data_IF_588231315033
#
_entry.id   IF_588231315033
#
_cell.length_a   1.000
_cell.length_b   1.000
_cell.length_c   1.000
_cell.angle_alpha   90.00
_cell.angle_beta   90.00
_cell.angle_gamma   90.00
#
_symmetry.space_group_name_H-M   'P 1'
#
loop_
_entity.id
_entity.type
_entity.pdbx_description
1 polymer ?
#
# COMPACT_ATOMS: atom_id res chain seq x y z
N UNK A 1 -0.29 -15.72 -79.85
CA UNK A 1 -1.83 -16.34 -80.22
C UNK A 1 -2.88 -16.80 -78.66
N UNK A 2 -3.69 -15.98 -78.41
CA UNK A 2 -4.82 -15.99 -77.88
C UNK A 2 -5.04 -16.63 -76.67
N UNK A 3 -5.79 -16.12 -75.91
CA UNK A 3 -6.93 -16.07 -75.31
C UNK A 3 -7.53 -16.82 -74.17
N UNK A 4 -8.44 -16.91 -73.36
CA UNK A 4 -9.29 -15.99 -73.07
C UNK A 4 -9.68 -16.43 -71.48
N UNK A 5 -10.93 -15.40 -71.26
CA UNK A 5 -10.92 -15.30 -69.72
C UNK A 5 -12.69 -16.82 -70.18
N UNK A 6 -13.20 -17.06 -69.12
CA UNK A 6 -14.19 -16.92 -68.90
C UNK A 6 -14.51 -17.20 -67.13
N UNK A 7 -15.86 -16.78 -67.02
CA UNK A 7 -15.95 -16.67 -65.72
C UNK A 7 -17.29 -17.88 -64.65
N UNK A 8 -16.90 -17.29 -63.53
CA UNK A 8 -18.31 -18.00 -62.34
C UNK A 8 -18.36 -19.49 -62.07
N UNK A 9 -17.72 -19.59 -60.91
CA UNK A 9 -18.84 -20.33 -60.18
C UNK A 9 -18.65 -20.53 -58.23
N UNK A 10 -19.82 -20.13 -57.98
CA UNK A 10 -20.72 -20.18 -56.48
C UNK A 10 -19.89 -19.77 -55.40
N UNK A 11 -20.41 -19.29 -54.68
CA UNK A 11 -20.41 -18.56 -53.06
C UNK A 11 -20.98 -19.51 -52.29
N UNK A 12 -20.86 -19.87 -51.04
CA UNK A 12 -21.64 -19.55 -49.72
C UNK A 12 -20.88 -18.76 -48.71
N UNK A 13 -21.38 -17.41 -48.49
CA UNK A 13 -22.51 -16.65 -47.97
C UNK A 13 -22.79 -16.80 -46.41
N UNK A 14 -21.62 -17.26 -45.97
CA UNK A 14 -21.66 -17.29 -44.61
C UNK A 14 -20.64 -16.76 -43.69
N UNK A 15 -19.62 -16.57 -44.01
CA UNK A 15 -18.58 -15.78 -43.77
C UNK A 15 -18.25 -14.30 -43.54
N UNK A 16 -19.15 -13.50 -44.63
CA UNK A 16 -19.06 -12.51 -44.45
C UNK A 16 -20.07 -11.74 -43.17
N UNK A 17 -21.19 -11.93 -42.72
CA UNK A 17 -22.11 -11.69 -42.36
C UNK A 17 -21.90 -11.55 -40.89
N UNK A 18 -20.62 -12.51 -39.94
CA UNK A 18 -20.18 -12.05 -38.88
C UNK A 18 -19.21 -11.26 -38.44
N UNK A 19 -18.96 -10.87 -39.69
CA UNK A 19 -17.81 -9.96 -39.36
C UNK A 19 -18.62 -7.95 -39.49
N UNK A 20 -19.59 -8.14 -39.72
CA UNK A 20 -20.44 -6.48 -40.09
C UNK A 20 -21.44 -7.04 -38.47
N UNK A 21 -21.98 -7.54 -37.93
CA UNK A 21 -22.57 -7.95 -36.73
C UNK A 21 -21.59 -7.08 -35.59
N UNK A 22 -20.13 -6.49 -35.57
CA UNK A 22 -19.45 -6.19 -34.39
C UNK A 22 -18.99 -4.55 -34.57
N UNK A 23 -19.93 -3.89 -36.05
CA UNK A 23 -18.98 -2.68 -35.90
C UNK A 23 -19.85 -1.58 -36.03
N UNK A 24 -21.82 -2.10 -35.76
CA UNK A 24 -21.87 -0.89 -35.70
C UNK A 24 -23.37 -1.66 -34.72
N UNK A 25 -22.87 -0.47 -33.35
CA UNK A 25 -24.01 -0.15 -32.86
C UNK A 25 -24.10 1.43 -32.54
N UNK A 26 -23.62 2.27 -33.11
CA UNK A 26 -23.18 3.29 -33.26
C UNK A 26 -24.46 4.34 -34.12
N UNK A 27 -25.88 3.58 -34.52
CA UNK A 27 -26.60 4.42 -34.85
C UNK A 27 -28.00 4.64 -34.75
N UNK A 28 -28.30 3.63 -33.49
CA UNK A 28 -29.86 3.71 -33.32
C UNK A 28 -30.46 3.68 -31.52
N UNK A 29 -29.99 5.24 -30.98
CA UNK A 29 -30.39 5.57 -30.09
C UNK A 29 -30.95 7.32 -30.27
N UNK A 30 -31.45 7.45 -30.26
CA UNK A 30 -32.84 8.81 -30.65
C UNK A 30 -32.30 9.55 -29.29
N UNK A 31 -32.39 11.04 -28.98
CA UNK A 31 -32.49 11.31 -28.03
C UNK A 31 -33.52 12.10 -27.39
N UNK A 32 -34.40 11.00 -25.94
CA UNK A 32 -35.39 11.88 -25.27
C UNK A 32 -35.30 11.45 -23.49
N UNK A 33 -34.79 12.89 -23.02
CA UNK A 33 -35.19 12.09 -21.49
C UNK A 33 -34.64 12.21 -20.50
N UNK A 34 -33.20 11.93 -20.19
CA UNK A 34 -33.10 12.85 -18.76
C UNK A 34 -31.60 13.43 -18.77
N UNK A 35 -31.92 14.97 -19.60
CA UNK A 35 -30.62 16.01 -19.33
C UNK A 35 -30.24 16.04 -17.60
N UNK A 36 -29.44 15.47 -17.45
CA UNK A 36 -29.12 15.18 -15.71
C UNK A 36 -28.35 17.06 -16.11
N UNK A 37 -28.82 18.22 -15.21
CA UNK A 37 -28.15 18.90 -14.99
C UNK A 37 -27.01 18.95 -14.76
N UNK A 38 -26.29 19.78 -15.77
CA UNK A 38 -24.88 19.89 -15.85
C UNK A 38 -24.38 19.88 -13.66
N UNK A 39 -23.66 18.94 -13.06
CA UNK A 39 -23.50 19.03 -11.75
C UNK A 39 -22.73 20.43 -11.45
N UNK A 40 -23.77 21.03 -11.07
CA UNK A 40 -23.13 23.04 -10.84
C UNK A 40 -21.76 22.71 -10.44
N UNK A 41 -20.46 23.38 -10.39
CA UNK A 41 -19.42 24.01 -10.42
C UNK A 41 -19.09 24.54 -8.93
N UNK A 42 -19.92 23.94 -8.20
CA UNK A 42 -20.15 24.93 -6.78
C UNK A 42 -19.81 24.06 -5.43
N UNK A 43 -19.82 22.53 -5.78
CA UNK A 43 -19.71 21.82 -4.55
C UNK A 43 -18.17 21.44 -4.43
N UNK A 44 -17.82 21.41 -5.69
CA UNK A 44 -16.18 21.42 -6.12
C UNK A 44 -15.32 22.37 -5.38
N UNK A 45 -16.19 23.24 -5.36
CA UNK A 45 -14.90 24.50 -4.70
C UNK A 45 -14.37 24.12 -3.45
N UNK A 46 -15.33 23.97 -2.38
CA UNK A 46 -15.12 23.90 -1.13
C UNK A 46 -13.94 22.50 -0.69
N UNK A 47 -13.58 21.59 -1.29
CA UNK A 47 -13.06 21.04 -1.38
C UNK A 47 -11.42 21.14 -2.03
N UNK A 48 -11.43 21.86 -3.40
CA UNK A 48 -10.53 22.26 -3.58
C UNK A 48 -9.78 23.58 -2.68
N UNK A 49 -10.16 24.66 -2.06
CA UNK A 49 -10.63 25.25 -1.04
C UNK A 49 -9.16 24.83 0.03
N UNK A 50 -10.13 23.72 0.49
CA UNK A 50 -9.82 23.13 1.72
C UNK A 50 -8.18 22.75 1.13
N UNK A 51 -7.65 21.85 0.16
CA UNK A 51 -6.87 21.47 -0.09
C UNK A 51 -5.39 22.57 -0.80
N UNK A 52 -5.80 23.98 -1.15
CA UNK A 52 -5.32 25.24 -1.53
C UNK A 52 -5.31 25.59 -0.03
N UNK A 53 -5.89 25.75 0.79
CA UNK A 53 -5.51 25.94 2.20
C UNK A 53 -4.60 25.31 2.84
N UNK A 54 -5.18 23.76 3.12
CA UNK A 54 -4.05 22.46 4.50
C UNK A 54 -2.71 22.91 3.71
N UNK A 55 -2.52 23.01 2.10
CA UNK A 55 -0.92 22.61 1.37
C UNK A 55 -0.53 24.06 1.45
N UNK A 56 -1.01 25.33 1.46
CA UNK A 56 -0.56 26.66 2.01
C UNK A 56 -0.11 26.96 3.30
N UNK A 57 -0.95 26.08 4.18
CA UNK A 57 -0.95 26.02 5.84
C UNK A 57 1.13 25.24 5.72
N UNK A 58 0.90 24.21 4.88
CA UNK A 58 1.87 23.31 5.11
C UNK A 58 2.85 23.75 4.66
N UNK A 59 2.99 24.30 4.00
CA UNK A 59 3.86 25.32 2.83
C UNK A 59 4.79 26.29 3.95
N UNK A 60 3.68 27.37 5.22
CA UNK A 60 3.90 27.98 5.71
C UNK A 60 4.66 27.63 6.90
N UNK A 61 4.02 26.32 7.30
CA UNK A 61 4.29 25.67 9.05
C UNK A 61 5.82 25.26 8.14
N UNK A 62 6.43 24.77 7.33
CA UNK A 62 7.53 24.21 6.48
C UNK A 62 8.83 25.42 6.35
N UNK A 63 8.44 26.35 5.80
CA UNK A 63 9.37 27.65 5.93
C UNK A 63 9.60 28.06 6.86
N UNK A 64 8.32 28.46 7.73
CA UNK A 64 8.73 29.58 9.29
C UNK A 64 9.03 28.82 10.25
N UNK A 65 9.26 27.48 10.22
CA UNK A 65 9.94 26.68 11.52
C UNK A 65 11.37 25.87 11.30
N UNK A 66 12.11 26.51 10.88
CA UNK A 66 13.49 26.27 10.71
C UNK A 66 13.78 24.75 11.61
N UNK A 67 13.39 24.99 12.84
CA UNK A 67 13.36 23.87 13.85
C UNK A 67 12.83 22.68 13.48
N UNK A 68 11.52 22.62 12.67
CA UNK A 68 10.84 21.86 12.47
C UNK A 68 10.80 20.29 11.98
N UNK A 69 11.73 20.23 11.20
CA UNK A 69 12.51 19.09 10.61
C UNK A 69 13.45 18.20 11.83
N UNK A 70 13.93 18.55 12.69
CA UNK A 70 14.61 18.33 13.81
C UNK A 70 13.58 17.71 14.51
N UNK A 71 12.42 18.75 14.76
CA UNK A 71 11.26 18.24 16.14
C UNK A 71 10.53 16.71 15.55
N UNK A 72 10.51 17.04 13.78
CA UNK A 72 9.66 15.83 13.08
C UNK A 72 10.40 14.64 13.58
N UNK A 73 12.17 14.54 13.20
CA UNK A 73 12.77 13.72 13.02
C UNK A 73 12.64 12.94 14.43
N UNK A 74 12.86 13.46 16.07
CA UNK A 74 12.67 13.08 17.47
C UNK A 74 11.65 12.37 17.33
N UNK A 75 10.32 13.02 16.75
CA UNK A 75 9.25 12.76 17.37
C UNK A 75 8.79 11.50 16.17
N UNK A 76 9.54 10.86 14.93
CA UNK A 76 9.42 9.85 14.36
C UNK A 76 10.21 8.42 15.21
N UNK A 77 12.01 9.24 15.23
CA UNK A 77 12.26 8.05 16.14
C UNK A 77 11.27 7.25 17.23
N UNK A 78 10.76 8.71 18.28
CA UNK A 78 9.85 8.39 19.45
C UNK A 78 9.24 7.54 18.87
N UNK A 79 8.26 7.63 18.36
CA UNK A 79 7.01 6.70 17.86
C UNK A 79 7.58 5.46 17.00
N UNK A 80 8.50 5.39 16.54
CA UNK A 80 9.04 3.83 16.25
C UNK A 80 9.99 3.51 17.48
N UNK A 81 10.72 3.61 18.43
CA UNK A 81 10.74 3.01 19.61
C UNK A 81 9.59 2.91 19.87
N UNK A 82 8.60 3.13 20.63
CA UNK A 82 7.62 2.91 20.98
C UNK A 82 7.07 1.87 20.53
N UNK A 83 6.54 2.03 19.59
CA UNK A 83 5.93 0.76 18.25
C UNK A 83 6.46 -0.34 18.56
N UNK A 84 7.55 -0.70 18.58
CA UNK A 84 8.82 -1.47 18.79
C UNK A 84 8.70 -1.84 20.57
N UNK A 85 8.77 -1.45 21.53
CA UNK A 85 8.53 -1.79 22.40
C UNK A 85 7.28 -2.20 23.11
N UNK A 86 6.15 -1.86 22.10
CA UNK A 86 4.81 -2.24 22.35
C UNK A 86 4.54 -3.41 21.90
N UNK A 87 5.20 -3.90 20.66
CA UNK A 87 5.08 -5.22 20.21
C UNK A 87 6.10 -6.10 20.46
N UNK A 88 6.99 -5.34 21.21
CA UNK A 88 8.06 -6.40 22.10
C UNK A 88 7.32 -7.01 23.09
N UNK A 89 6.07 -6.14 24.34
CA UNK A 89 5.81 -6.59 24.97
C UNK A 89 4.56 -7.34 24.99
N UNK A 90 3.81 -7.22 23.72
CA UNK A 90 2.72 -7.79 23.34
C UNK A 90 2.77 -9.24 22.96
N UNK A 91 4.62 -9.60 22.47
CA UNK A 91 4.67 -10.65 22.03
C UNK A 91 5.23 -11.64 23.15
N UNK A 92 5.53 -10.98 24.37
CA UNK A 92 6.22 -11.47 25.49
C UNK A 92 4.83 -11.83 26.46
N UNK A 93 3.57 -11.24 26.25
CA UNK A 93 2.39 -11.44 26.87
C UNK A 93 1.85 -12.48 26.22
N UNK A 94 1.55 -12.88 24.88
CA UNK A 94 0.67 -13.83 24.35
C UNK A 94 1.32 -15.17 24.33
N UNK A 95 2.86 -14.78 24.20
CA UNK A 95 3.55 -16.41 24.50
C UNK A 95 3.54 -17.19 22.93
N UNK A 96 3.58 -16.99 22.07
CA UNK A 96 3.82 -18.13 20.74
C UNK A 96 4.56 -19.17 21.04
N UNK A 97 4.22 -20.13 20.37
CA UNK A 97 4.82 -21.59 20.36
C UNK A 97 6.33 -20.77 19.25
N UNK A 98 7.35 -20.79 19.97
CA UNK A 98 8.38 -20.67 18.96
C UNK A 98 8.34 -22.08 17.97
N UNK A 99 8.22 -22.97 18.46
CA UNK A 99 8.51 -23.94 17.27
C UNK A 99 7.64 -24.22 15.82
N UNK A 100 6.57 -23.62 16.57
CA UNK A 100 5.88 -23.19 14.96
C UNK A 100 5.84 -22.21 14.37
N UNK A 101 6.34 -20.88 15.02
CA UNK A 101 7.04 -19.76 14.57
C UNK A 101 8.00 -20.02 13.64
N UNK A 102 9.35 -20.30 13.98
CA UNK A 102 10.53 -20.68 13.02
C UNK A 102 9.98 -21.72 12.25
N UNK A 103 8.78 -23.03 12.18
CA UNK A 103 8.69 -23.56 11.33
C UNK A 103 7.75 -22.76 10.01
N UNK A 104 7.27 -21.90 10.43
CA UNK A 104 6.69 -21.05 9.49
C UNK A 104 7.26 -19.69 8.69
N UNK A 105 8.60 -20.11 9.13
CA UNK A 105 9.65 -19.26 8.07
C UNK A 105 10.15 -19.82 7.29
N UNK A 106 10.04 -21.58 6.88
CA UNK A 106 10.27 -22.31 5.95
C UNK A 106 8.77 -21.88 4.64
N UNK A 107 9.32 -21.57 3.80
CA UNK A 107 7.91 -21.04 2.70
C UNK A 107 7.37 -22.80 2.20
N UNK A 108 5.89 -22.74 2.18
CA UNK A 108 4.85 -23.43 2.21
C UNK A 108 3.84 -22.99 1.57
N UNK A 109 3.74 -23.54 0.29
CA UNK A 109 2.09 -23.89 -0.06
C UNK A 109 0.61 -24.16 0.38
N UNK A 110 0.08 -23.20 1.13
CA UNK A 110 -1.46 -23.63 1.72
C UNK A 110 -2.06 -24.59 1.37
N UNK A 111 -2.21 -25.59 1.88
CA UNK A 111 -3.45 -27.21 1.67
C UNK A 111 -4.71 -26.08 0.72
N UNK A 112 -5.36 -25.21 1.17
CA UNK A 112 -6.09 -24.68 0.59
C UNK A 112 -5.76 -24.33 -0.66
N UNK A 113 -4.31 -23.31 -1.29
CA UNK A 113 -4.22 -23.52 -2.27
C UNK A 113 -4.28 -24.39 -3.52
N UNK A 114 -3.48 -25.73 -2.87
CA UNK A 114 -3.42 -26.77 -3.72
C UNK A 114 -4.61 -27.24 -4.52
N UNK A 115 -5.76 -26.94 -3.97
CA UNK A 115 -6.95 -27.69 -4.13
C UNK A 115 -7.47 -26.57 -4.90
N UNK A 116 -7.16 -25.23 -6.07
CA UNK A 116 -7.65 -24.49 -6.77
C UNK A 116 -8.48 -23.56 -6.34
N UNK A 117 -8.72 -24.16 -4.73
CA UNK A 117 -10.29 -23.08 -4.04
C UNK A 117 -9.12 -22.23 -3.19
N UNK A 118 -9.35 -20.97 -3.24
CA UNK A 118 -8.64 -19.88 -2.38
C UNK A 118 -7.46 -19.50 -2.34
N UNK A 119 -6.74 -19.76 -3.76
CA UNK A 119 -5.46 -19.41 -4.23
C UNK A 119 -5.22 -17.67 -3.99
N UNK A 120 -6.56 -17.32 -4.34
CA UNK A 120 -6.74 -15.62 -4.40
C UNK A 120 -6.28 -14.70 -2.83
N UNK A 121 -7.67 -15.55 -2.15
CA UNK A 121 -7.44 -14.99 -0.57
C UNK A 121 -6.32 -15.43 -0.02
N UNK A 122 -5.26 -16.32 -0.39
CA UNK A 122 -3.73 -16.74 0.14
C UNK A 122 -3.03 -15.25 -0.30
N UNK A 123 -2.87 -15.36 -2.04
CA UNK A 123 -1.85 -14.56 -2.18
C UNK A 123 -1.94 -13.21 -2.07
N UNK A 124 -3.48 -12.49 -2.02
CA UNK A 124 -3.59 -11.30 -1.70
C UNK A 124 -2.97 -10.66 -0.58
N UNK A 125 -3.09 -10.78 0.44
CA UNK A 125 -2.17 -10.42 1.64
C UNK A 125 -0.57 -10.67 1.23
N UNK A 126 0.08 -11.57 0.70
CA UNK A 126 1.14 -11.16 0.38
C UNK A 126 1.58 -10.74 -1.26
N UNK A 127 0.82 -10.38 -1.45
CA UNK A 127 1.11 -9.56 -2.48
C UNK A 127 1.24 -8.12 -1.92
N UNK A 128 -0.30 -7.93 -1.08
CA UNK A 128 -0.31 -6.22 -0.29
C UNK A 128 1.14 -6.36 0.40
N UNK A 129 1.54 -7.53 1.88
CA UNK A 129 2.83 -6.82 2.02
C UNK A 129 4.15 -6.75 1.07
N UNK A 130 4.07 -7.60 0.08
CA UNK A 130 5.30 -7.09 -0.87
C UNK A 130 5.29 -5.96 -1.51
N UNK A 131 3.83 -5.61 -1.87
CA UNK A 131 3.48 -3.79 -2.34
C UNK A 131 4.10 -2.78 -1.36
N UNK A 132 3.81 -3.03 -0.18
CA UNK A 132 4.04 -2.26 0.92
C UNK A 132 5.53 -2.04 1.22
N UNK A 133 5.91 -3.08 1.40
CA UNK A 133 7.58 -3.31 1.70
C UNK A 133 8.74 -2.91 0.80
N UNK A 134 8.19 -3.11 -1.07
CA UNK A 134 9.00 -3.36 -2.03
C UNK A 134 9.06 -1.11 -2.48
N UNK A 135 9.51 -0.06 -1.88
CA UNK A 135 9.35 1.19 -2.24
C UNK A 135 10.23 1.20 -3.50
N UNK A 136 9.95 0.98 -4.64
CA UNK A 136 10.77 1.77 -5.88
C UNK A 136 11.40 3.31 -5.57
N UNK A 137 10.40 4.04 -4.90
CA UNK A 137 11.02 5.94 -4.76
C UNK A 137 12.17 5.76 -3.67
N UNK A 138 11.94 5.00 -2.89
CA UNK A 138 13.08 4.71 -1.78
C UNK A 138 14.18 3.73 -2.41
N UNK A 139 14.21 3.14 -3.47
CA UNK A 139 15.29 2.38 -4.28
C UNK A 139 15.81 3.55 -4.88
N UNK A 140 15.55 3.92 -5.73
CA UNK A 140 16.43 5.26 -6.71
C UNK A 140 16.54 6.39 -5.60
N UNK A 141 15.92 6.95 -4.13
CA UNK A 141 16.25 7.82 -3.03
C UNK A 141 17.35 7.45 -2.74
N UNK A 142 17.95 6.10 -2.69
CA UNK A 142 19.04 5.51 -2.04
C UNK A 142 20.31 5.92 -2.93
N UNK A 143 20.08 5.75 -4.49
CA UNK A 143 21.62 6.35 -5.03
C UNK A 143 21.77 8.10 -4.61
N UNK A 144 21.00 8.74 -4.54
CA UNK A 144 20.87 10.11 -3.79
C UNK A 144 21.72 10.23 -2.88
N UNK A 145 21.32 9.45 -1.39
CA UNK A 145 21.65 9.20 -0.17
C UNK A 145 23.39 9.47 -0.52
N UNK A 146 23.73 7.75 -1.27
CA UNK A 146 24.59 7.74 -1.22
C UNK A 146 25.69 8.62 -1.92
N UNK A 147 25.20 9.85 -2.61
CA UNK A 147 25.92 10.78 -3.45
C UNK A 147 25.76 12.15 -2.51
N UNK A 148 25.06 12.06 -1.69
CA UNK A 148 24.83 13.48 -0.46
C UNK A 148 25.50 13.32 0.69
N UNK A 149 25.97 11.66 1.04
CA UNK A 149 27.00 11.20 2.16
C UNK A 149 28.01 11.39 1.55
N UNK A 150 28.59 11.66 0.48
CA UNK A 150 29.98 11.70 -0.16
C UNK A 150 30.22 9.84 -0.07
N UNK A 151 29.45 9.11 0.14
CA UNK A 151 30.50 7.60 0.27
C UNK A 151 31.25 7.26 -1.01
N UNK A 152 32.52 6.20 -0.64
CA UNK A 152 33.31 6.43 -2.08
C UNK A 152 33.33 4.55 -1.76
N UNK A 153 33.70 3.79 -3.31
CA UNK A 153 34.05 2.78 -2.62
C UNK A 153 34.81 1.91 -1.74
N UNK A 154 35.42 2.97 -1.29
CA UNK A 154 35.87 2.26 0.52
C UNK A 154 34.95 2.28 1.44
N UNK A 155 33.96 2.70 1.29
CA UNK A 155 32.71 2.75 2.23
C UNK A 155 31.62 2.03 1.90
N UNK A 156 32.01 1.23 0.79
CA UNK A 156 30.78 -0.11 0.37
C UNK A 156 30.58 -1.00 1.60
N UNK A 157 31.68 -1.60 2.47
CA UNK A 157 31.71 -2.20 3.60
C UNK A 157 31.15 -1.94 4.43
N UNK A 158 30.68 -0.90 4.62
CA UNK A 158 30.15 0.22 6.00
C UNK A 158 28.53 0.49 5.52
N UNK A 159 28.41 1.06 4.10
CA UNK A 159 27.09 0.85 3.26
C UNK A 159 25.87 -0.31 3.63
N UNK A 160 26.83 -1.74 3.18
CA UNK A 160 25.92 -2.79 3.18
C UNK A 160 25.46 -3.37 4.92
N UNK A 161 26.70 -2.95 5.88
CA UNK A 161 26.49 -3.63 7.08
C UNK A 161 25.44 -2.28 7.32
N UNK A 162 25.34 -0.92 7.23
CA UNK A 162 24.29 -0.26 8.05
C UNK A 162 23.00 -0.78 7.25
N UNK A 163 22.89 -1.13 6.01
CA UNK A 163 21.88 -1.27 4.79
C UNK A 163 21.27 -2.64 5.60
N UNK A 164 21.52 -3.72 5.93
CA UNK A 164 21.87 -5.18 6.36
C UNK A 164 21.13 -4.97 7.87
N UNK A 165 21.36 -4.11 8.71
CA UNK A 165 21.23 -3.45 9.72
C UNK A 165 20.17 -2.68 10.01
N UNK A 166 19.93 -2.33 9.12
CA UNK A 166 18.51 -1.51 9.09
C UNK A 166 17.03 -2.20 8.74
N UNK A 167 17.50 -2.96 7.85
CA UNK A 167 16.57 -3.82 7.40
C UNK A 167 16.11 -5.21 7.80
N UNK A 168 17.17 -5.84 8.81
CA UNK A 168 17.24 -6.92 9.97
C UNK A 168 16.38 -6.35 10.88
N UNK A 169 16.20 -5.30 11.23
CA UNK A 169 15.58 -4.62 12.43
C UNK A 169 14.19 -4.23 11.99
N UNK A 170 13.87 -4.12 10.86
CA UNK A 170 12.22 -3.90 10.36
C UNK A 170 12.05 -5.24 10.01
N UNK A 171 12.52 -6.42 9.46
CA UNK A 171 12.24 -7.01 8.84
C UNK A 171 11.99 -7.98 10.25
N UNK A 172 12.72 -7.93 11.76
CA UNK A 172 12.41 -8.75 12.91
C UNK A 172 11.27 -8.02 13.80
N UNK A 173 10.52 -6.72 13.52
CA UNK A 173 9.51 -5.79 13.74
C UNK A 173 8.45 -6.44 12.84
N UNK A 174 8.50 -6.35 11.94
CA UNK A 174 7.16 -7.05 11.08
C UNK A 174 7.36 -8.88 11.42
N UNK A 175 8.14 -9.33 11.77
CA UNK A 175 7.77 -10.68 12.23
C UNK A 175 7.09 -10.87 13.66
N UNK A 176 7.53 -9.98 14.69
CA UNK A 176 6.82 -9.73 16.17
C UNK A 176 5.30 -9.35 15.73
N UNK A 177 5.06 -8.64 14.75
CA UNK A 177 3.57 -8.33 14.57
C UNK A 177 3.15 -9.08 13.86
N UNK A 178 3.68 -10.08 13.20
CA UNK A 178 2.89 -11.28 12.15
C UNK A 178 3.08 -12.31 13.32
N UNK A 179 3.65 -12.53 14.27
CA UNK A 179 3.52 -13.94 15.11
C UNK A 179 2.32 -13.63 15.82
N UNK A 180 2.31 -12.18 16.65
CA UNK A 180 1.48 -11.81 16.98
C UNK A 180 0.46 -11.50 16.39
N UNK A 181 0.13 -11.32 15.28
CA UNK A 181 -1.10 -11.38 14.85
C UNK A 181 -1.89 -13.04 14.72
N UNK A 182 -0.79 -13.69 14.82
CA UNK A 182 -1.36 -15.18 13.91
C UNK A 182 -1.67 -15.87 15.27
N UNK A 183 -1.35 -15.20 16.31
CA UNK A 183 -1.51 -15.99 17.83
C UNK A 183 -3.34 -15.35 18.25
N UNK A 184 -3.09 -13.66 17.80
CA UNK A 184 -4.27 -12.78 18.83
C UNK A 184 -5.34 -13.08 17.71
N UNK A 185 -5.51 -13.10 16.55
CA UNK A 185 -6.43 -13.10 15.86
C UNK A 185 -6.92 -14.06 14.82
N UNK A 186 -5.60 -14.93 14.58
CA UNK A 186 -5.88 -16.87 13.93
C UNK A 186 -6.52 -17.52 14.97
N UNK A 187 -5.49 -17.52 16.14
CA UNK A 187 -5.90 -18.97 17.27
C UNK A 187 -6.90 -18.53 17.68
N UNK A 188 -8.25 -17.15 18.00
CA UNK A 188 -8.88 -16.91 18.60
C UNK A 188 -10.08 -17.18 17.71
N UNK A 189 -10.80 -18.03 18.34
CA UNK A 189 -12.12 -18.63 17.23
C UNK A 189 -13.05 -17.27 17.55
N UNK A 190 -13.28 -16.42 18.69
CA UNK A 190 -14.24 -15.21 18.79
C UNK A 190 -13.86 -13.92 18.11
N UNK A 191 -12.83 -13.81 17.38
CA UNK A 191 -12.42 -12.72 16.28
C UNK A 191 -13.28 -12.47 15.12
N UNK A 192 -14.04 -11.91 15.41
CA UNK A 192 -14.87 -11.46 13.98
C UNK A 192 -13.88 -10.85 12.78
N UNK A 193 -14.57 -10.95 11.55
CA UNK A 193 -14.04 -10.38 10.58
C UNK A 193 -13.78 -9.26 10.91
N UNK A 194 -11.93 -8.94 10.59
CA UNK A 194 -11.96 -7.43 10.54
C UNK A 194 -11.80 -6.98 9.15
N UNK A 195 -13.18 -6.64 8.62
CA UNK A 195 -13.70 -5.78 7.30
C UNK A 195 -13.59 -4.55 7.59
N UNK A 196 -13.35 -3.87 8.53
CA UNK A 196 -12.92 -2.30 8.52
C UNK A 196 -11.68 -1.74 9.50
N UNK A 197 -10.98 -0.78 9.68
CA UNK A 197 -9.94 0.09 10.79
C UNK A 197 -11.34 0.11 11.82
N UNK A 198 -12.03 0.32 12.24
CA UNK A 198 -12.80 0.41 13.53
C UNK A 198 -13.14 -0.99 14.12
N UNK A 199 -12.92 -2.17 13.10
CA UNK A 199 -13.43 -3.46 13.78
C UNK A 199 -11.71 -3.75 14.50
N UNK A 200 -10.67 -3.38 13.87
CA UNK A 200 -9.31 -3.77 14.39
C UNK A 200 -9.54 -2.64 15.85
N UNK A 201 -9.91 -1.74 15.72
CA UNK A 201 -9.50 -0.93 16.82
C UNK A 201 -10.59 -1.39 17.91
N UNK A 202 -11.89 -2.19 17.92
CA UNK A 202 -12.65 -2.43 18.75
C UNK A 202 -11.96 -3.69 19.47
N UNK A 203 -11.06 -4.35 19.06
CA UNK A 203 -10.72 -5.92 18.77
C UNK A 203 -9.20 -5.32 19.83
N UNK A 204 -8.71 -4.12 19.87
CA UNK A 204 -8.34 -3.63 21.05
C UNK A 204 -8.55 -3.32 22.30
N UNK A 205 -9.75 -3.51 22.41
CA UNK A 205 -10.52 -2.75 23.48
C UNK A 205 -10.34 -3.48 24.99
N UNK A 206 -9.91 -4.95 24.86
CA UNK A 206 -9.93 -6.18 25.85
C UNK A 206 -8.42 -5.19 26.44
N UNK A 207 -7.33 -4.69 25.54
CA UNK A 207 -5.95 -4.20 26.30
C UNK A 207 -6.16 -3.41 26.59
N UNK A 208 -6.65 -1.93 25.66
CA UNK A 208 -6.63 -0.50 26.10
C UNK A 208 -7.83 0.23 26.75
N UNK A 209 -8.83 -0.43 26.70
CA UNK A 209 -10.21 -0.16 27.07
C UNK A 209 -10.92 0.94 26.14
N UNK A 210 -11.88 1.64 26.64
CA UNK A 210 -12.89 2.59 25.83
C UNK A 210 -12.00 3.76 24.77
N UNK A 211 -10.45 3.91 25.15
CA UNK A 211 -10.07 4.79 24.87
C UNK A 211 -8.98 4.17 23.90
N UNK A 212 -9.00 2.87 23.28
CA UNK A 212 -8.54 2.14 22.06
C UNK A 212 -8.48 1.94 20.82
N UNK A 213 -10.01 3.24 20.02
CA UNK A 213 -10.17 3.55 18.80
C UNK A 213 -9.22 5.28 18.79
N UNK A 214 -9.72 5.52 20.01
CA UNK A 214 -8.69 7.09 19.57
C UNK A 214 -7.36 7.28 19.77
N UNK A 215 -6.68 6.03 20.76
CA UNK A 215 -5.21 5.60 20.37
C UNK A 215 -4.95 4.54 19.40
N UNK A 216 -5.54 4.52 18.34
CA UNK A 216 -5.37 3.33 17.41
C UNK A 216 -5.38 4.20 15.96
N UNK A 217 -6.25 4.77 16.23
CA UNK A 217 -6.88 6.59 15.00
C UNK A 217 -5.30 7.26 15.20
N UNK A 218 -4.73 7.80 16.14
CA UNK A 218 -4.08 8.54 15.98
C UNK A 218 -2.67 8.73 15.78
N UNK A 219 -2.26 6.55 16.15
CA UNK A 219 -1.39 5.55 15.81
C UNK A 219 -1.37 5.48 13.85
N UNK A 220 -2.19 5.45 13.24
CA UNK A 220 -2.09 5.32 12.13
C UNK A 220 -2.38 6.87 11.13
N UNK A 221 -2.72 7.79 12.14
CA UNK A 221 -2.48 9.01 12.05
C UNK A 221 -0.98 9.28 11.77
N UNK A 222 -0.16 9.12 12.88
CA UNK A 222 0.91 9.72 13.48
C UNK A 222 1.67 8.70 11.96
N UNK A 223 1.63 7.28 11.49
CA UNK A 223 2.35 6.60 10.59
C UNK A 223 2.28 7.57 9.42
N UNK A 224 1.07 7.64 9.08
CA UNK A 224 0.79 8.36 7.54
C UNK A 224 1.27 9.91 7.36
N UNK A 225 1.43 10.48 8.21
CA UNK A 225 2.02 11.52 8.60
C UNK A 225 3.67 11.43 8.53
N UNK A 226 4.01 10.66 8.74
CA UNK A 226 5.35 9.98 8.74
C UNK A 226 6.03 9.93 7.39
N UNK A 227 5.51 8.79 6.92
CA UNK A 227 5.53 8.17 5.75
C UNK A 227 5.39 9.50 3.98
N UNK A 228 4.23 10.81 4.85
CA UNK A 228 3.79 11.41 3.93
C UNK A 228 5.17 12.72 3.95
N UNK A 229 5.97 12.98 5.07
CA UNK A 229 6.89 13.98 5.71
C UNK A 229 8.17 13.14 4.35
N UNK A 230 8.19 11.83 4.64
CA UNK A 230 9.80 11.35 4.11
C UNK A 230 9.54 11.22 2.43
N UNK A 231 8.01 11.26 1.97
CA UNK A 231 7.99 11.29 0.48
C UNK A 231 7.87 12.55 0.00
N UNK A 232 7.36 13.26 0.31
CA UNK A 232 7.71 14.55 0.37
C UNK A 232 8.91 15.14 0.24
N UNK A 233 9.48 14.94 1.23
CA UNK A 233 11.31 15.00 1.38
C UNK A 233 12.04 14.92 0.33
N UNK A 234 11.37 13.10 -0.56
CA UNK A 234 12.09 12.41 -1.36
C UNK A 234 11.91 13.64 -2.81
N UNK A 235 10.31 13.28 -2.73
CA UNK A 235 10.20 14.45 -4.12
C UNK A 235 11.31 15.92 -4.14
N UNK A 236 11.48 16.59 -3.04
CA UNK A 236 11.49 17.66 -2.94
C UNK A 236 12.76 17.68 -3.66
N UNK A 237 14.10 16.68 -2.89
CA UNK A 237 15.57 16.41 -3.00
C UNK A 237 15.65 15.63 -4.58
N UNK A 238 14.56 15.12 -5.01
CA UNK A 238 14.55 14.44 -6.81
C UNK A 238 14.75 15.86 -7.81
N UNK A 239 14.00 16.79 -7.49
CA UNK A 239 13.36 18.07 -7.98
C UNK A 239 14.74 19.00 -8.22
N UNK A 240 15.38 19.22 -7.04
CA UNK A 240 16.13 20.20 -7.22
C UNK A 240 17.42 19.92 -7.71
#
# INVERSE_FOLDING_TARGET
QAVENPAADEKPADEIDSVKKVVDPLAAQEPAKNAKKPVTTASASIPILIIIGMNGFIILALYGFKHLYGLIEKLMKLLVAIMIIAFAINLFQVKPDWLKALAGLIPSLPEQAANGAGMKEVMTPIVAMYATTFSVAGAFYQSYLVRQKGWTRANLKQGLIDSTLGISVLGLITLMVLITAAKVLYQNPDVVTLTSVSDVATSLEPGFGKSAMVIFSLGIFAGAFSSFLVNAMIGGSILA
#
